data_IF_789548571017
#
_entry.id   IF_789548571017
#
_cell.length_a   1.000
_cell.length_b   1.000
_cell.length_c   1.000
_cell.angle_alpha   90.00
_cell.angle_beta   90.00
_cell.angle_gamma   90.00
#
_symmetry.space_group_name_H-M   'P 1'
#
loop_
_entity.id
_entity.type
_entity.pdbx_description
1 polymer ?
#
# COMPACT_ATOMS: atom_id res chain seq x y z
N UNK A 1 -11.37 -49.76 -2.54
CA UNK A 1 -12.07 -49.92 -1.35
C UNK A 1 -11.46 -49.05 -0.21
N UNK A 2 -11.34 -48.07 0.03
CA UNK A 2 -11.13 -47.26 0.96
C UNK A 2 -12.24 -46.65 1.95
N UNK A 3 -11.81 -46.86 3.32
CA UNK A 3 -12.44 -46.68 4.74
C UNK A 3 -11.20 -45.43 5.30
N UNK A 4 -11.16 -44.42 5.17
CA UNK A 4 -10.20 -43.70 5.94
C UNK A 4 -11.01 -42.29 5.95
N UNK A 5 -12.08 -42.24 7.39
CA UNK A 5 -12.32 -41.14 7.84
C UNK A 5 -11.50 -40.19 8.71
N UNK A 6 -11.44 -39.13 8.10
CA UNK A 6 -10.83 -38.03 8.76
C UNK A 6 -10.68 -36.62 7.47
N UNK A 7 -11.41 -35.94 7.90
CA UNK A 7 -11.87 -34.60 6.62
C UNK A 7 -10.30 -33.90 6.91
N UNK A 8 -9.14 -34.40 6.36
CA UNK A 8 -7.80 -34.00 6.06
C UNK A 8 -8.14 -33.63 4.64
N UNK A 9 -8.47 -31.65 4.65
CA UNK A 9 -8.63 -31.55 3.75
C UNK A 9 -7.08 -31.42 2.85
N UNK A 10 -6.83 -32.36 1.83
CA UNK A 10 -6.06 -32.62 1.00
C UNK A 10 -5.68 -31.34 0.08
N UNK A 11 -4.84 -30.60 0.74
CA UNK A 11 -4.45 -29.58 -0.35
C UNK A 11 -3.61 -30.30 -1.16
N UNK A 12 -4.27 -30.83 -2.25
CA UNK A 12 -3.40 -31.38 -3.88
C UNK A 12 -2.38 -29.85 -3.92
N UNK A 13 -0.76 -29.98 -3.87
CA UNK A 13 -0.10 -29.93 -4.57
C UNK A 13 -0.34 -29.07 -5.70
N UNK A 14 -1.64 -28.02 -6.10
CA UNK A 14 -1.44 -27.60 -7.14
C UNK A 14 -1.02 -26.25 -6.86
N UNK A 15 -0.20 -26.12 -7.67
CA UNK A 15 0.20 -24.32 -7.45
C UNK A 15 -0.69 -23.39 -7.72
N UNK A 16 -1.00 -23.37 -6.59
CA UNK A 16 -2.77 -22.31 -6.63
C UNK A 16 -2.29 -20.81 -7.56
N UNK A 17 -2.85 -20.96 -8.46
CA UNK A 17 -3.02 -19.48 -9.52
C UNK A 17 -2.77 -18.35 -8.18
N UNK A 18 -1.43 -17.03 -9.25
CA UNK A 18 -1.97 -15.99 -7.83
C UNK A 18 -3.24 -15.72 -7.32
N UNK A 19 -4.66 -15.78 -8.59
CA UNK A 19 -5.27 -15.50 -8.29
C UNK A 19 -6.41 -16.29 -7.31
N UNK A 20 -6.04 -17.40 -6.86
CA UNK A 20 -6.21 -18.43 -5.68
C UNK A 20 -6.03 -17.95 -4.28
N UNK A 21 -5.03 -16.93 -4.07
CA UNK A 21 -3.80 -16.30 -2.96
C UNK A 21 -5.22 -15.98 -1.55
N UNK A 22 -6.17 -15.56 -2.38
CA UNK A 22 -7.64 -14.77 -1.59
C UNK A 22 -8.37 -16.60 -0.60
N UNK A 23 -8.28 -17.09 -1.35
CA UNK A 23 -8.94 -18.67 -0.95
C UNK A 23 -8.35 -19.14 0.54
N UNK A 24 -6.89 -19.47 0.26
CA UNK A 24 -5.52 -19.59 1.06
C UNK A 24 -6.00 -19.01 2.47
N UNK A 25 -5.99 -17.04 1.96
CA UNK A 25 -6.02 -16.43 3.29
C UNK A 25 -7.41 -16.77 3.58
N UNK A 26 -8.54 -16.62 3.11
CA UNK A 26 -9.88 -16.79 3.50
C UNK A 26 -10.00 -18.32 4.77
N UNK A 27 -9.53 -19.11 4.29
CA UNK A 27 -9.59 -20.31 4.95
C UNK A 27 -8.18 -20.58 5.72
N UNK A 28 -7.99 -19.47 6.22
CA UNK A 28 -6.85 -20.14 7.07
C UNK A 28 -6.21 -20.08 8.74
N UNK A 29 -8.15 -19.91 8.82
CA UNK A 29 -8.41 -20.21 9.88
C UNK A 29 -8.74 -21.78 10.50
N UNK A 30 -8.26 -22.18 11.40
CA UNK A 30 -8.25 -23.76 12.12
C UNK A 30 -9.97 -24.01 12.95
N UNK A 31 -10.12 -22.87 13.27
CA UNK A 31 -11.74 -22.74 13.83
C UNK A 31 -11.90 -21.59 13.69
N UNK A 32 -13.48 -21.41 13.70
CA UNK A 32 -14.39 -20.06 13.61
C UNK A 32 -14.73 -19.94 12.05
N UNK A 33 -15.44 -18.49 12.46
CA UNK A 33 -15.61 -18.13 11.07
C UNK A 33 -14.40 -17.58 9.80
N UNK A 34 -14.11 -17.81 9.00
CA UNK A 34 -13.23 -17.51 7.64
C UNK A 34 -13.70 -16.28 7.91
N UNK A 35 -11.57 -15.72 7.42
CA UNK A 35 -11.41 -14.42 7.11
C UNK A 35 -12.47 -13.39 6.51
N UNK A 36 -12.88 -12.20 6.46
CA UNK A 36 -13.30 -11.59 5.56
C UNK A 36 -12.70 -10.95 4.35
N UNK A 37 -12.25 -11.79 3.75
CA UNK A 37 -11.21 -11.34 2.30
C UNK A 37 -12.10 -10.11 1.73
N UNK A 38 -10.99 -8.93 1.39
CA UNK A 38 -11.66 -7.83 0.64
C UNK A 38 -10.67 -7.97 -0.45
N UNK A 39 -11.31 -8.17 -1.90
CA UNK A 39 -9.95 -7.97 -3.04
C UNK A 39 -9.75 -6.78 -3.81
N UNK A 40 -8.23 -6.04 -3.37
CA UNK A 40 -8.37 -4.69 -3.85
C UNK A 40 -7.75 -4.88 -5.35
N UNK A 41 -8.14 -4.02 -6.63
CA UNK A 41 -7.95 -3.94 -7.69
C UNK A 41 -6.74 -2.92 -7.50
N UNK A 42 -5.39 -2.74 -9.16
CA UNK A 42 -4.66 -1.75 -8.92
C UNK A 42 -5.53 -0.26 -8.76
N UNK A 43 -6.20 -0.26 -9.36
CA UNK A 43 -7.33 1.36 -9.48
C UNK A 43 -7.94 2.14 -8.06
N UNK A 44 -7.37 1.02 -7.24
CA UNK A 44 -7.70 1.67 -5.54
C UNK A 44 -6.24 1.56 -4.71
N UNK A 45 -5.39 1.67 -5.67
CA UNK A 45 -4.32 2.16 -4.94
C UNK A 45 -3.65 3.17 -5.41
N UNK A 46 -3.35 4.42 -4.29
CA UNK A 46 -3.58 5.98 -4.81
C UNK A 46 -2.18 6.08 -4.03
N UNK A 47 -1.45 7.65 -4.75
CA UNK A 47 -0.31 8.13 -4.24
C UNK A 47 -0.31 9.31 -3.49
N UNK A 48 -0.42 8.76 -1.88
CA UNK A 48 -0.77 9.45 -1.15
C UNK A 48 0.93 10.87 -0.69
N UNK A 49 2.30 10.58 -1.31
CA UNK A 49 3.07 11.39 -0.69
C UNK A 49 2.93 12.33 -1.58
N UNK A 50 2.27 12.47 -2.73
CA UNK A 50 2.08 14.21 -2.97
C UNK A 50 1.12 14.99 -2.16
N UNK A 51 0.09 14.43 -1.47
CA UNK A 51 -0.44 15.46 -0.41
C UNK A 51 0.44 15.47 0.40
N UNK A 52 1.52 15.42 0.76
CA UNK A 52 2.60 16.25 2.18
C UNK A 52 3.47 16.47 1.63
N UNK A 53 3.34 17.08 0.34
CA UNK A 53 4.31 18.23 -0.08
C UNK A 53 3.55 19.51 0.65
N UNK A 54 4.79 20.60 1.15
CA UNK A 54 4.13 21.97 1.43
C UNK A 54 3.01 21.92 2.15
N UNK A 55 3.29 21.11 3.54
CA UNK A 55 2.03 20.63 4.65
C UNK A 55 3.25 20.88 5.97
N UNK A 56 2.88 21.69 6.74
CA UNK A 56 3.63 21.55 7.98
C UNK A 56 2.77 20.81 9.59
N UNK A 57 4.59 19.94 9.41
CA UNK A 57 4.39 18.67 10.32
C UNK A 57 5.12 18.85 11.21
N UNK A 58 5.70 20.40 11.59
CA UNK A 58 7.41 20.16 12.72
C UNK A 58 6.77 20.85 13.53
N UNK A 59 5.95 21.76 13.42
CA UNK A 59 5.24 22.79 14.40
C UNK A 59 4.05 23.11 14.79
N UNK A 60 3.56 23.18 16.05
CA UNK A 60 2.67 23.27 16.35
C UNK A 60 1.77 24.72 16.64
N UNK A 61 0.88 24.89 16.98
CA UNK A 61 0.09 26.46 17.33
C UNK A 61 1.18 26.99 18.35
N UNK A 62 1.84 26.80 18.55
CA UNK A 62 2.60 27.50 19.75
C UNK A 62 4.11 27.53 19.66
N UNK A 63 4.16 27.61 18.19
CA UNK A 63 5.35 26.96 17.27
C UNK A 63 6.55 26.46 18.24
N UNK A 64 6.08 25.68 19.02
CA UNK A 64 6.85 24.03 19.59
C UNK A 64 7.10 23.08 18.74
N UNK A 65 8.19 22.43 18.47
CA UNK A 65 8.44 21.55 17.94
C UNK A 65 7.91 20.71 17.74
N UNK A 66 7.32 19.75 17.46
CA UNK A 66 5.98 18.32 17.14
C UNK A 66 7.37 17.09 17.25
N UNK A 67 6.90 16.34 18.75
CA UNK A 67 7.91 14.95 18.66
C UNK A 67 6.66 13.97 18.21
N UNK A 68 7.37 13.40 17.00
CA UNK A 68 6.33 12.22 16.24
C UNK A 68 6.48 10.82 17.00
N UNK A 69 7.44 10.86 17.75
CA UNK A 69 7.24 9.86 18.59
C UNK A 69 7.08 9.49 19.89
N UNK A 70 6.78 10.39 20.72
CA UNK A 70 6.42 10.46 21.85
C UNK A 70 4.68 10.92 21.61
N UNK A 71 4.16 10.87 20.70
CA UNK A 71 2.43 11.16 20.36
C UNK A 71 2.55 9.77 20.34
N UNK A 72 0.85 9.60 21.72
CA UNK A 72 0.47 8.75 22.57
C UNK A 72 -1.13 8.54 21.54
N UNK A 73 -1.55 10.15 21.52
CA UNK A 73 -3.25 9.79 21.12
C UNK A 73 -2.96 11.05 19.87
N UNK A 74 -3.54 10.71 18.83
CA UNK A 74 -4.23 12.06 17.23
C UNK A 74 -5.82 11.68 17.12
N UNK A 75 -5.99 13.04 17.25
CA UNK A 75 -7.35 12.90 16.70
C UNK A 75 -7.36 13.89 15.84
N UNK A 76 -8.57 13.71 14.92
CA UNK A 76 -8.95 14.20 13.62
C UNK A 76 -10.63 14.08 13.32
N UNK A 77 -10.80 15.59 13.08
CA UNK A 77 -12.05 15.55 12.94
C UNK A 77 -12.68 16.45 11.49
N UNK A 78 -13.38 15.48 11.52
CA UNK A 78 -13.83 16.26 9.76
C UNK A 78 -14.58 17.28 9.68
N UNK A 79 -14.84 18.20 10.63
CA UNK A 79 -15.46 18.90 10.83
C UNK A 79 -13.76 20.16 10.56
N UNK A 80 -12.93 20.28 11.01
CA UNK A 80 -11.39 20.24 10.59
C UNK A 80 -10.70 20.28 10.27
N UNK A 81 -10.76 20.26 8.54
CA UNK A 81 -9.74 19.48 7.73
C UNK A 81 -8.63 20.12 7.44
N UNK A 82 -8.16 21.26 8.38
CA UNK A 82 -6.51 21.98 8.49
C UNK A 82 -5.58 21.91 9.28
N UNK A 83 -6.35 21.09 10.75
CA UNK A 83 -6.20 20.68 12.00
C UNK A 83 -6.01 19.13 12.12
N UNK A 84 -4.86 18.91 13.31
CA UNK A 84 -4.64 17.79 13.79
C UNK A 84 -4.34 18.15 15.60
N UNK A 85 -5.25 17.08 16.23
CA UNK A 85 -5.04 17.35 17.60
C UNK A 85 -4.38 16.09 17.93
N UNK A 86 -3.06 16.75 18.94
CA UNK A 86 -2.43 15.63 19.35
C UNK A 86 -1.85 15.65 20.82
N UNK A 87 -1.66 14.86 21.59
CA UNK A 87 -1.50 14.80 22.91
C UNK A 87 0.01 13.61 23.13
N UNK A 88 0.80 13.78 24.60
CA UNK A 88 1.39 13.57 24.82
C UNK A 88 1.53 12.54 25.71
N UNK A 89 0.20 13.09 27.15
CA UNK A 89 -0.39 12.20 27.57
C UNK A 89 -1.95 12.03 27.54
N UNK A 90 -2.55 11.32 28.50
CA UNK A 90 -3.94 11.42 28.18
C UNK A 90 -4.67 12.04 29.11
N UNK A 91 -3.89 12.72 29.82
CA UNK A 91 -4.51 13.85 31.30
C UNK A 91 -4.14 15.28 30.39
N UNK A 92 -3.73 15.81 29.41
CA UNK A 92 -3.07 16.99 28.92
C UNK A 92 -4.38 16.95 28.18
N UNK A 93 -3.97 19.08 28.03
CA UNK A 93 -5.21 19.20 27.34
C UNK A 93 -4.46 19.65 25.86
N UNK A 94 -5.31 18.93 24.60
CA UNK A 94 -4.78 18.88 23.63
C UNK A 94 -3.82 19.83 22.74
N UNK A 95 -2.95 19.36 22.26
CA UNK A 95 -2.18 20.25 21.46
C UNK A 95 -2.32 20.29 19.85
N UNK A 96 -2.26 21.30 19.31
CA UNK A 96 -2.56 21.37 18.11
C UNK A 96 -1.58 21.73 16.91
N UNK A 97 -1.77 20.89 16.12
CA UNK A 97 -0.60 21.67 14.45
C UNK A 97 -2.09 22.10 13.70
N UNK A 98 -1.72 22.88 12.98
CA UNK A 98 -2.19 23.60 12.03
C UNK A 98 -1.38 22.88 10.87
N UNK A 99 -1.85 21.87 9.96
CA UNK A 99 -1.61 21.15 8.39
C UNK A 99 -1.40 21.92 7.44
N UNK A 100 -2.31 22.75 7.09
CA UNK A 100 -2.86 23.48 6.63
C UNK A 100 -2.77 24.87 6.12
N UNK A 101 -1.66 25.46 6.17
CA UNK A 101 -2.03 27.21 6.14
C UNK A 101 -2.80 27.93 5.19
N UNK A 102 -3.98 27.93 6.18
CA UNK A 102 -5.05 28.87 5.51
C UNK A 102 -4.74 30.47 5.06
N UNK A 103 -4.36 30.93 4.42
CA UNK A 103 -4.50 32.39 3.29
C UNK A 103 -6.15 32.50 2.80
N UNK A 104 -6.42 33.48 2.87
CA UNK A 104 -8.09 33.42 2.31
C UNK A 104 -8.07 33.27 0.86
N UNK A 105 -6.82 33.15 0.37
CA UNK A 105 -6.75 33.00 -1.61
C UNK A 105 -6.28 31.55 -1.86
N UNK A 106 -5.90 31.11 -0.49
CA UNK A 106 -5.61 29.25 -0.89
C UNK A 106 -7.45 28.37 -0.03
N UNK A 107 -8.10 28.79 0.03
CA UNK A 107 -9.54 27.75 0.54
C UNK A 107 -9.84 26.89 -1.25
N UNK A 108 -9.76 27.78 -1.92
CA UNK A 108 -10.54 27.68 -3.44
C UNK A 108 -9.06 26.37 -4.14
N UNK A 109 -8.14 27.28 -3.65
CA UNK A 109 -7.06 26.10 -4.35
C UNK A 109 -6.91 24.50 -3.54
N UNK A 110 -6.81 24.60 -1.83
CA UNK A 110 -7.30 23.43 -1.25
C UNK A 110 -7.99 22.13 -1.53
N UNK A 111 -8.93 22.79 -2.06
CA UNK A 111 -10.22 21.98 -2.49
C UNK A 111 -10.18 21.27 -3.97
N UNK A 112 -9.32 22.27 -4.45
CA UNK A 112 -8.59 21.48 -6.28
C UNK A 112 -7.40 20.68 -5.73
N UNK A 113 -6.46 21.21 -4.58
CA UNK A 113 -5.06 20.24 -4.43
C UNK A 113 -4.71 19.15 -3.92
N UNK A 114 -6.29 18.94 -3.66
CA UNK A 114 -6.55 17.03 -3.11
C UNK A 114 -7.03 16.29 -4.20
N UNK A 115 -6.47 16.18 -5.43
CA UNK A 115 -6.99 15.31 -6.27
C UNK A 115 -6.16 14.22 -5.81
N UNK A 116 -6.27 12.86 -5.85
CA UNK A 116 -5.83 11.86 -5.59
C UNK A 116 -5.91 11.25 -6.84
N UNK A 117 -4.25 11.30 -7.07
CA UNK A 117 -3.62 10.23 -8.19
C UNK A 117 -3.30 9.03 -8.03
N UNK A 118 -4.11 7.71 -9.04
CA UNK A 118 -3.65 6.61 -8.85
C UNK A 118 -2.29 6.39 -8.71
N UNK A 119 -1.69 5.65 -8.12
CA UNK A 119 -0.45 5.32 -7.70
C UNK A 119 0.03 4.59 -8.75
N UNK A 120 -0.19 3.38 -9.71
CA UNK A 120 -0.03 2.99 -10.96
C UNK A 120 -0.65 3.16 -11.92
N UNK A 121 -0.24 3.87 -12.88
CA UNK A 121 -1.17 4.30 -14.57
C UNK A 121 -1.44 2.87 -15.47
N UNK A 122 -0.08 1.49 -15.02
CA UNK A 122 -0.62 0.42 -15.70
C UNK A 122 -0.15 -1.05 -15.04
N UNK A 123 0.38 -2.21 -15.56
CA UNK A 123 0.92 -3.09 -14.97
C UNK A 123 2.36 -2.68 -14.68
N UNK A 124 2.91 -3.35 -13.26
CA UNK A 124 4.19 -3.01 -13.01
C UNK A 124 5.41 -3.87 -13.97
N UNK A 125 6.23 -2.92 -14.87
CA UNK A 125 7.10 -4.28 -15.17
C UNK A 125 7.50 -4.43 -14.49
N UNK A 126 8.70 -5.59 -14.74
CA UNK A 126 9.80 -6.52 -14.32
C UNK A 126 11.20 -6.12 -14.83
N UNK A 127 12.25 -6.20 -13.99
CA UNK A 127 13.14 -6.38 -14.62
C UNK A 127 13.36 -7.35 -15.80
N UNK A 128 14.23 -6.80 -16.78
CA UNK A 128 14.53 -7.63 -18.11
C UNK A 128 15.29 -9.08 -17.85
N UNK A 129 16.64 -8.88 -16.66
CA UNK A 129 16.86 -10.12 -16.06
C UNK A 129 16.06 -11.05 -15.88
N UNK A 130 15.10 -10.56 -14.76
CA UNK A 130 13.76 -11.58 -14.02
C UNK A 130 12.75 -11.93 -15.66
N UNK A 131 12.86 -11.05 -16.30
CA UNK A 131 11.74 -11.49 -17.52
C UNK A 131 12.55 -13.08 -18.21
N UNK A 132 13.99 -12.19 -18.30
CA UNK A 132 14.80 -13.22 -19.57
C UNK A 132 14.74 -15.04 -18.04
N UNK A 133 14.99 -14.96 -16.84
CA UNK A 133 14.83 -15.96 -16.10
C UNK A 133 13.43 -16.97 -16.44
N UNK A 134 12.01 -16.10 -16.41
CA UNK A 134 10.93 -16.52 -16.36
C UNK A 134 11.02 -17.38 -18.12
N UNK A 135 11.38 -16.44 -18.55
CA UNK A 135 11.19 -17.19 -19.83
C UNK A 135 12.03 -18.61 -20.37
N UNK A 136 13.05 -18.41 -19.21
CA UNK A 136 13.89 -19.46 -19.65
C UNK A 136 13.72 -21.00 -18.73
N UNK A 137 12.32 -20.70 -17.57
CA UNK A 137 11.63 -21.58 -16.88
C UNK A 137 10.67 -22.06 -17.37
N UNK A 138 9.89 -21.21 -18.47
CA UNK A 138 9.31 -21.74 -19.43
C UNK A 138 9.50 -22.87 -20.49
N UNK A 139 10.66 -22.21 -20.99
CA UNK A 139 11.81 -22.80 -22.09
C UNK A 139 11.74 -24.06 -21.32
N UNK A 140 12.65 -24.08 -19.85
CA UNK A 140 13.04 -25.34 -19.20
C UNK A 140 11.69 -26.26 -18.89
N UNK A 141 10.74 -25.87 -19.40
CA UNK A 141 8.75 -27.11 -18.93
C UNK A 141 8.98 -27.09 -17.17
N UNK A 142 9.33 -26.44 -16.72
CA UNK A 142 9.46 -25.63 -15.04
C UNK A 142 7.86 -25.00 -14.63
N UNK A 143 7.90 -24.10 -15.34
CA UNK A 143 6.10 -23.59 -16.04
C UNK A 143 5.84 -24.55 -17.04
N UNK A 144 4.62 -24.62 -16.45
CA UNK A 144 3.51 -25.51 -16.88
C UNK A 144 3.21 -24.57 -18.42
N UNK A 145 3.26 -24.83 -19.46
CA UNK A 145 2.26 -24.70 -21.23
C UNK A 145 1.50 -23.78 -20.53
N UNK A 146 0.54 -24.00 -20.09
CA UNK A 146 -1.13 -22.86 -19.92
C UNK A 146 -0.90 -21.87 -19.12
N UNK A 147 0.58 -21.41 -18.76
CA UNK A 147 0.75 -20.05 -18.30
C UNK A 147 1.75 -19.18 -18.94
N UNK A 148 2.26 -19.87 -19.79
CA UNK A 148 3.28 -19.33 -20.29
C UNK A 148 2.83 -17.60 -21.00
N UNK A 149 1.62 -17.69 -21.54
CA UNK A 149 0.86 -17.00 -22.30
C UNK A 149 1.10 -15.61 -21.03
N UNK A 150 0.62 -15.60 -20.04
CA UNK A 150 0.86 -14.56 -18.74
C UNK A 150 1.99 -14.31 -18.79
N UNK A 151 3.31 -15.15 -18.70
CA UNK A 151 4.53 -15.02 -18.21
C UNK A 151 5.40 -14.28 -18.99
N UNK A 152 4.93 -14.50 -20.80
CA UNK A 152 5.46 -13.77 -21.93
C UNK A 152 4.52 -12.72 -22.08
N UNK A 153 4.18 -12.20 -21.95
CA UNK A 153 3.02 -10.87 -21.61
C UNK A 153 3.68 -9.90 -20.59
N UNK A 154 3.94 -10.35 -20.03
CA UNK A 154 4.45 -9.78 -18.79
C UNK A 154 5.45 -8.28 -19.45
N UNK A 155 5.15 -7.04 -19.11
CA UNK A 155 6.05 -5.92 -19.18
C UNK A 155 6.82 -6.04 -18.80
N UNK A 156 8.33 -5.66 -18.97
CA UNK A 156 9.61 -5.49 -18.60
C UNK A 156 10.42 -4.37 -19.17
N UNK A 157 11.47 -3.70 -18.07
CA UNK A 157 12.34 -2.43 -18.51
C UNK A 157 13.36 -2.89 -17.81
N UNK A 158 14.54 -2.50 -18.41
CA UNK A 158 15.90 -2.53 -17.62
C UNK A 158 16.07 -1.96 -15.88
N UNK A 159 16.54 -2.79 -15.19
CA UNK A 159 17.08 -2.90 -13.80
C UNK A 159 16.98 -1.25 -13.35
N UNK A 160 18.02 -0.75 -14.33
CA UNK A 160 18.18 0.74 -13.53
C UNK A 160 17.32 1.71 -13.95
N UNK A 161 16.02 1.31 -14.77
CA UNK A 161 14.70 2.08 -14.55
C UNK A 161 14.04 1.78 -13.69
N UNK A 162 13.99 0.80 -12.84
CA UNK A 162 12.91 0.55 -11.72
C UNK A 162 12.77 1.27 -10.76
N UNK A 163 14.41 1.87 -10.51
CA UNK A 163 14.73 2.40 -8.92
C UNK A 163 14.68 4.30 -9.41
N UNK A 164 13.33 4.43 -9.70
CA UNK A 164 12.76 6.36 -9.68
C UNK A 164 11.75 6.35 -9.52
N UNK A 165 11.44 6.52 -8.09
CA UNK A 165 10.98 7.54 -6.83
C UNK A 165 11.35 7.11 -5.72
N UNK A 166 12.48 7.39 -5.27
CA UNK A 166 13.25 7.59 -3.45
C UNK A 166 14.65 8.11 -3.39
N UNK A 167 14.09 9.20 -3.95
CA UNK A 167 15.01 10.62 -3.70
C UNK A 167 14.72 10.66 -2.16
N UNK A 168 15.20 10.01 -1.33
CA UNK A 168 16.02 10.80 0.43
C UNK A 168 16.59 11.65 -0.11
N UNK A 169 16.73 12.89 -0.45
CA UNK A 169 17.26 13.54 -0.48
C UNK A 169 17.43 14.41 1.26
N UNK A 170 18.22 13.79 2.03
CA UNK A 170 18.81 13.92 3.33
C UNK A 170 19.57 15.65 3.76
N UNK A 171 18.92 16.67 3.29
CA UNK A 171 20.09 17.91 3.23
C UNK A 171 20.16 17.85 4.97
N UNK A 172 21.88 18.36 5.45
CA UNK A 172 21.94 18.76 6.48
C UNK A 172 21.63 19.87 6.92
#
# INVERSE_FOLDING_TARGET
MFVAKKLGVTVTHRFLEKEEWYCLVRWAKSEGDPYVVKEIRQEHVFYFKALLVNKNWTKNTKNEKVSWNSIREVKVSAGQNNRIEYNYDFDEEPKTIVVLRSGTRNKKRLENDLELNQAYQGPLPISKEKYKDITDLCRGGIIPARYHDFYLNLPHIHASNLTRVESDSEED
#
